data_IF_493960506835
#
_entry.id   IF_493960506835
#
_cell.length_a   1.000
_cell.length_b   1.000
_cell.length_c   1.000
_cell.angle_alpha   90.00
_cell.angle_beta   90.00
_cell.angle_gamma   90.00
#
_symmetry.space_group_name_H-M   'P 1'
#
loop_
_entity.id
_entity.type
_entity.pdbx_description
1 polymer ?
#
# COMPACT_ATOMS: atom_id res chain seq x y z
N UNK A 1 16.52 8.19 3.65
CA UNK A 1 17.24 8.54 3.99
C UNK A 1 18.35 8.25 5.42
N UNK A 2 19.77 8.30 5.30
CA UNK A 2 20.64 7.77 5.66
C UNK A 2 21.90 8.86 6.54
N UNK A 3 21.72 8.86 7.96
CA UNK A 3 22.47 9.50 8.72
C UNK A 3 22.97 8.48 9.54
N UNK A 4 24.12 8.27 9.48
CA UNK A 4 24.77 7.32 10.88
C UNK A 4 25.63 8.06 12.34
N UNK A 5 25.26 9.30 12.31
CA UNK A 5 26.03 10.08 13.01
C UNK A 5 25.37 9.74 14.20
N UNK A 6 26.39 9.24 15.36
CA UNK A 6 25.71 9.24 16.50
C UNK A 6 25.57 7.60 17.10
N UNK A 7 25.71 6.61 15.58
CA UNK A 7 25.07 5.74 16.63
C UNK A 7 26.19 4.67 16.61
N UNK A 8 25.85 3.49 17.65
CA UNK A 8 26.54 2.45 18.08
C UNK A 8 26.65 1.69 17.23
N UNK A 9 28.59 1.23 17.08
CA UNK A 9 28.51 0.36 16.24
C UNK A 9 27.95 -1.55 16.76
N UNK A 10 27.35 -1.38 18.24
CA UNK A 10 27.11 -2.62 18.49
C UNK A 10 25.27 -2.64 17.63
N UNK A 11 25.06 -2.21 17.70
CA UNK A 11 23.53 -1.85 16.85
C UNK A 11 23.78 -2.34 15.73
N UNK A 12 25.26 -2.61 15.08
CA UNK A 12 24.93 -3.34 13.63
C UNK A 12 26.01 -4.47 13.78
N UNK A 13 25.33 -5.39 14.94
CA UNK A 13 25.67 -6.67 15.16
C UNK A 13 24.99 -7.84 14.52
N UNK A 14 23.61 -7.43 13.94
CA UNK A 14 22.19 -8.12 13.26
C UNK A 14 22.19 -7.74 12.11
N UNK A 15 21.03 -8.00 11.18
CA UNK A 15 20.53 -7.80 10.57
C UNK A 15 20.94 -6.35 9.64
N UNK A 16 21.02 -5.44 10.29
CA UNK A 16 21.27 -4.24 9.81
C UNK A 16 22.94 -4.42 9.29
N UNK A 17 24.23 -5.25 9.76
CA UNK A 17 25.30 -5.22 9.36
C UNK A 17 25.36 -5.67 7.57
N UNK A 18 24.43 -6.61 7.16
CA UNK A 18 24.37 -6.78 5.55
C UNK A 18 23.15 -5.65 4.79
N UNK A 19 22.04 -4.62 5.86
CA UNK A 19 21.85 -3.77 5.35
C UNK A 19 22.99 -2.54 4.97
N UNK A 20 23.52 -2.25 5.70
CA UNK A 20 24.66 -1.14 5.77
C UNK A 20 26.19 -1.68 4.83
N UNK A 21 26.03 -3.08 4.44
CA UNK A 21 26.93 -3.21 3.31
C UNK A 21 26.46 -3.25 2.16
N UNK A 22 25.23 -3.54 2.06
CA UNK A 22 24.15 -3.44 0.74
C UNK A 22 23.97 -1.79 0.43
N UNK A 23 23.91 -0.78 1.79
CA UNK A 23 23.52 0.73 1.61
C UNK A 23 24.82 1.48 1.22
N UNK A 24 25.98 0.85 1.75
CA UNK A 24 27.63 1.43 1.98
C UNK A 24 27.84 1.18 -0.06
N UNK A 25 27.64 0.37 -0.39
CA UNK A 25 27.83 0.05 -1.58
C UNK A 25 27.14 0.57 -2.93
N UNK A 26 25.36 0.25 -2.39
CA UNK A 26 24.68 0.41 -3.97
C UNK A 26 23.75 1.65 -3.73
N UNK A 27 23.19 1.65 -2.24
CA UNK A 27 21.96 2.71 -2.13
C UNK A 27 21.98 4.04 -1.24
N UNK A 28 23.55 4.68 -1.02
CA UNK A 28 23.82 5.81 -0.50
C UNK A 28 23.88 6.88 -1.04
N UNK A 29 23.15 7.01 -2.29
CA UNK A 29 22.65 8.14 -3.05
C UNK A 29 21.06 7.34 -3.96
N UNK A 30 20.58 6.47 -3.38
CA UNK A 30 19.66 6.17 -4.28
C UNK A 30 18.37 6.81 -3.87
N UNK A 31 18.39 7.07 -2.40
CA UNK A 31 16.92 7.81 -2.25
C UNK A 31 17.29 9.27 -1.35
N UNK A 32 17.64 10.24 -2.27
CA UNK A 32 17.92 11.22 -1.60
C UNK A 32 16.90 12.42 -0.82
N UNK A 33 17.07 13.20 0.23
CA UNK A 33 16.17 13.39 0.63
C UNK A 33 15.71 14.64 0.19
N UNK A 34 16.67 15.25 -0.74
CA UNK A 34 16.24 16.24 -1.43
C UNK A 34 14.88 16.08 -2.61
N UNK A 35 14.72 14.66 -2.73
CA UNK A 35 13.71 14.26 -3.97
C UNK A 35 12.53 14.07 -2.88
N UNK A 36 12.60 13.71 -1.49
CA UNK A 36 10.90 13.89 -0.68
C UNK A 36 11.08 15.21 -0.86
N UNK A 37 11.85 16.13 -0.49
CA UNK A 37 11.54 17.57 -0.30
C UNK A 37 10.82 18.36 -1.69
N UNK A 38 11.18 17.97 -2.67
CA UNK A 38 10.51 18.45 -4.11
C UNK A 38 9.11 17.29 -4.57
N UNK A 39 8.76 16.17 -3.92
CA UNK A 39 7.92 15.72 -3.56
C UNK A 39 6.46 16.35 -2.72
N UNK A 40 7.11 16.80 -1.47
CA UNK A 40 6.32 17.34 -0.60
C UNK A 40 6.17 18.87 -1.22
N UNK A 41 6.37 19.47 -1.39
CA UNK A 41 6.75 20.82 -2.44
C UNK A 41 5.32 20.87 -3.41
N UNK A 42 5.77 19.39 -3.97
CA UNK A 42 4.64 19.07 -5.62
C UNK A 42 3.19 19.26 -5.01
N UNK A 43 3.36 18.19 -4.02
CA UNK A 43 1.95 17.33 -3.07
C UNK A 43 1.22 18.53 -2.86
N UNK A 44 2.17 19.61 -2.20
CA UNK A 44 1.33 21.02 -1.55
C UNK A 44 0.76 21.75 -3.15
N UNK A 45 1.44 21.84 -4.06
CA UNK A 45 0.92 22.32 -5.44
C UNK A 45 -0.27 22.12 -6.24
N UNK A 46 -0.46 20.79 -5.52
CA UNK A 46 -2.07 19.85 -6.45
C UNK A 46 -3.03 19.81 -5.42
N UNK A 47 -4.23 20.06 -5.77
CA UNK A 47 -5.26 19.89 -5.21
C UNK A 47 -5.88 18.48 -4.88
N UNK A 48 -5.23 18.26 -3.95
CA UNK A 48 -4.91 16.91 -3.33
C UNK A 48 -6.12 17.18 -2.10
N UNK A 49 -7.11 15.56 -1.71
CA UNK A 49 -7.83 15.68 -0.84
C UNK A 49 -6.82 14.76 0.09
N UNK A 50 -6.58 13.85 -0.25
CA UNK A 50 -5.66 12.99 1.48
C UNK A 50 -4.22 12.23 0.70
N UNK A 51 -3.01 12.37 1.09
CA UNK A 51 -1.75 11.59 0.81
C UNK A 51 -1.96 10.20 1.45
N UNK A 52 -1.48 9.21 0.48
CA UNK A 52 -1.32 7.97 1.30
C UNK A 52 0.02 7.36 0.65
N UNK A 53 1.23 6.85 1.96
CA UNK A 53 2.00 6.48 1.93
C UNK A 53 2.29 5.10 1.93
N UNK A 54 2.69 3.97 1.50
CA UNK A 54 2.56 2.39 1.36
C UNK A 54 4.01 1.81 1.64
N UNK A 55 4.57 2.69 2.49
CA UNK A 55 5.61 1.87 3.39
C UNK A 55 6.94 2.06 3.34
N UNK A 56 7.88 1.26 3.31
CA UNK A 56 9.41 1.58 3.43
C UNK A 56 10.08 3.21 3.68
N UNK A 57 9.47 3.70 4.58
CA UNK A 57 9.50 5.17 5.06
C UNK A 57 11.16 4.97 5.55
N UNK A 58 11.85 4.32 6.01
CA UNK A 58 12.90 4.20 6.75
C UNK A 58 13.84 2.62 5.91
N UNK A 59 15.54 2.80 6.00
CA UNK A 59 16.20 1.84 5.25
C UNK A 59 16.74 0.83 6.46
N UNK A 60 16.70 1.47 7.63
CA UNK A 60 17.19 0.40 8.64
C UNK A 60 16.55 0.52 10.06
N UNK A 61 15.40 0.69 10.03
CA UNK A 61 14.69 1.40 10.95
C UNK A 61 15.37 2.16 12.52
N UNK A 62 16.32 3.03 12.13
CA UNK A 62 17.16 3.68 13.22
C UNK A 62 15.56 4.71 13.73
N UNK A 63 16.20 5.45 14.86
CA UNK A 63 15.62 6.48 15.64
C UNK A 63 15.59 7.59 14.74
N UNK A 64 17.11 7.51 14.25
CA UNK A 64 17.44 9.05 13.62
C UNK A 64 16.94 9.28 12.26
N UNK A 65 16.46 7.87 11.68
CA UNK A 65 15.44 7.49 10.34
C UNK A 65 14.32 8.36 10.45
N UNK A 66 13.74 7.39 11.20
CA UNK A 66 12.47 7.85 12.04
C UNK A 66 11.96 9.35 12.55
N UNK A 67 12.79 10.03 13.19
CA UNK A 67 12.82 11.79 12.98
C UNK A 67 12.58 12.30 11.88
N UNK A 68 13.71 11.82 10.93
CA UNK A 68 14.10 12.63 9.67
C UNK A 68 12.75 12.52 9.30
N UNK A 69 12.34 11.39 9.04
CA UNK A 69 10.88 11.48 7.70
C UNK A 69 9.83 11.99 8.74
N UNK A 70 9.64 11.99 9.81
CA UNK A 70 8.54 12.80 10.67
C UNK A 70 8.18 14.10 9.70
N UNK A 71 9.51 14.81 9.86
CA UNK A 71 9.70 15.93 9.65
C UNK A 71 9.37 16.07 8.00
N UNK A 72 10.40 15.26 6.99
CA UNK A 72 9.26 15.23 5.87
C UNK A 72 7.64 15.03 5.29
N UNK A 73 7.22 13.91 6.32
CA UNK A 73 5.92 13.77 6.37
C UNK A 73 4.77 14.71 6.99
N UNK A 74 5.43 15.95 8.03
CA UNK A 74 4.84 17.11 8.65
C UNK A 74 4.84 17.82 7.54
N UNK A 75 5.49 17.98 6.68
CA UNK A 75 6.21 19.11 5.32
C UNK A 75 4.82 18.52 4.25
N UNK A 76 4.82 17.31 4.37
CA UNK A 76 3.68 16.66 3.34
C UNK A 76 2.09 17.26 3.69
N UNK A 77 1.78 16.92 4.69
CA UNK A 77 0.66 17.87 5.71
C UNK A 77 0.21 16.69 7.12
N UNK A 78 -0.81 17.58 7.50
CA UNK A 78 -1.09 17.02 8.91
C UNK A 78 -1.57 15.46 9.02
N UNK A 79 -1.91 15.14 10.20
CA UNK A 79 -2.64 14.16 10.41
C UNK A 79 -3.20 13.51 9.94
N UNK A 80 -4.02 14.51 9.66
CA UNK A 80 -5.88 14.13 9.03
C UNK A 80 -5.64 14.21 7.67
N UNK A 81 -4.70 14.32 6.96
CA UNK A 81 -3.94 14.33 5.70
C UNK A 81 -3.52 13.81 5.22
N UNK A 82 -2.66 12.90 5.91
CA UNK A 82 -1.87 12.20 5.59
C UNK A 82 -2.03 10.51 6.33
N UNK A 83 -2.09 9.32 5.40
CA UNK A 83 -2.73 8.04 5.75
C UNK A 83 -1.21 7.30 5.83
N UNK A 84 -0.37 6.58 6.09
CA UNK A 84 0.76 5.48 5.85
C UNK A 84 0.47 4.06 6.33
N UNK A 85 1.13 3.47 6.36
CA UNK A 85 1.56 2.08 6.42
C UNK A 85 2.72 1.93 6.44
N UNK A 86 3.15 0.69 7.78
CA UNK A 86 5.05 0.39 7.35
C UNK A 86 4.78 -0.53 6.29
N UNK A 87 6.62 -0.54 5.98
CA UNK A 87 6.99 -1.16 5.05
C UNK A 87 7.82 -2.37 5.48
N UNK A 88 8.50 -2.80 5.06
CA UNK A 88 9.76 -4.34 5.71
C UNK A 88 10.63 -3.79 6.14
N UNK A 89 10.88 -2.54 5.82
CA UNK A 89 12.50 -1.67 5.72
C UNK A 89 11.70 -1.28 7.45
N UNK A 90 10.44 -0.93 7.85
CA UNK A 90 10.64 0.20 8.89
C UNK A 90 10.11 -0.74 9.95
N UNK A 91 10.16 -2.10 10.06
CA UNK A 91 9.64 -3.26 10.76
C UNK A 91 11.39 -3.76 10.35
N UNK A 92 12.29 -3.40 10.17
CA UNK A 92 13.46 -4.02 9.59
C UNK A 92 14.72 -5.26 10.52
N UNK A 93 14.59 -5.08 12.05
CA UNK A 93 14.61 -5.72 13.12
C UNK A 93 13.48 -6.03 14.09
N UNK A 94 13.82 -6.90 14.89
CA UNK A 94 12.73 -8.06 15.79
C UNK A 94 13.16 -6.50 16.81
N UNK A 95 13.47 -5.90 17.43
CA UNK A 95 13.82 -4.40 18.53
C UNK A 95 12.85 -3.53 17.64
N UNK A 96 13.44 -3.28 16.58
CA UNK A 96 11.79 -1.95 15.20
C UNK A 96 10.57 -2.56 16.02
N UNK A 97 10.27 -3.80 15.81
CA UNK A 97 9.02 -4.35 16.08
C UNK A 97 8.33 -4.66 17.36
N UNK A 98 9.38 -4.73 18.43
CA UNK A 98 9.12 -5.00 20.03
C UNK A 98 8.69 -3.64 20.25
N UNK A 99 9.50 -2.88 19.79
CA UNK A 99 9.96 -1.03 20.71
C UNK A 99 8.62 -0.39 19.64
N UNK A 100 7.77 -1.23 18.58
CA UNK A 100 6.38 -0.38 17.79
C UNK A 100 7.25 0.84 17.58
N UNK A 101 8.34 0.90 17.13
CA UNK A 101 8.78 1.98 16.47
C UNK A 101 8.16 3.06 15.49
N UNK A 102 7.60 2.62 14.65
CA UNK A 102 7.01 3.04 13.52
C UNK A 102 5.60 3.75 13.94
N UNK A 103 4.76 2.77 14.78
CA UNK A 103 3.53 3.45 15.58
C UNK A 103 4.03 4.91 16.63
N UNK A 104 5.05 4.34 17.59
CA UNK A 104 5.36 5.43 18.55
C UNK A 104 5.71 6.64 17.27
N UNK A 105 6.61 7.03 16.23
CA UNK A 105 6.23 7.87 15.47
C UNK A 105 5.76 8.73 15.02
N UNK A 106 4.39 7.64 14.26
CA UNK A 106 3.71 8.08 13.39
C UNK A 106 1.97 7.71 13.75
N UNK A 107 1.78 7.61 15.39
CA UNK A 107 0.93 7.01 15.97
C UNK A 107 -0.35 8.25 15.43
N UNK A 108 -0.31 9.29 15.44
CA UNK A 108 -1.24 10.52 15.05
C UNK A 108 -1.81 9.96 13.75
N UNK A 109 -0.47 9.85 12.81
CA UNK A 109 -0.71 9.40 11.21
C UNK A 109 -1.76 8.26 10.75
N UNK A 110 -1.70 7.39 11.79
CA UNK A 110 -2.48 6.02 11.91
C UNK A 110 -3.55 5.98 12.39
N UNK A 111 -4.19 6.83 13.31
CA UNK A 111 -5.34 6.87 14.30
C UNK A 111 -6.46 8.34 14.21
N UNK A 112 -7.69 8.08 13.60
CA UNK A 112 -8.29 9.58 13.87
C UNK A 112 -8.83 9.44 15.15
N UNK A 113 -9.25 10.91 15.45
CA UNK A 113 -9.61 10.90 17.08
C UNK A 113 -11.14 10.30 17.34
N UNK A 114 -11.71 9.18 16.54
CA UNK A 114 -12.88 8.84 16.84
C UNK A 114 -12.56 7.89 17.38
N UNK A 115 -13.85 7.62 18.65
CA UNK A 115 -13.91 6.90 20.09
C UNK A 115 -13.85 5.69 19.42
N UNK A 116 -14.36 5.19 18.19
CA UNK A 116 -14.25 3.67 17.63
C UNK A 116 -12.87 3.21 17.11
N UNK A 117 -11.72 3.98 17.25
CA UNK A 117 -10.91 3.99 16.38
C UNK A 117 -9.69 3.72 17.98
N UNK A 118 -9.46 4.70 19.07
CA UNK A 118 -9.11 4.74 20.08
C UNK A 118 -9.40 2.87 20.32
N UNK A 119 -10.49 2.36 19.79
CA UNK A 119 -10.63 0.76 20.58
C UNK A 119 -9.07 -0.14 19.57
N UNK A 120 -8.25 0.47 18.65
CA UNK A 120 -7.84 0.22 17.88
C UNK A 120 -6.20 -0.10 18.55
N UNK A 121 -6.33 1.25 19.56
CA UNK A 121 -5.24 1.27 20.95
C UNK A 121 -5.27 0.71 21.94
N UNK A 122 -4.98 -0.55 21.96
CA UNK A 122 -5.34 -1.36 23.77
C UNK A 122 -3.72 -1.16 24.38
N UNK A 123 -3.75 -0.65 24.80
CA UNK A 123 -2.43 -0.69 26.32
C UNK A 123 -1.35 0.23 25.57
N UNK A 124 -1.82 1.05 24.39
CA UNK A 124 -0.83 1.64 23.59
C UNK A 124 -0.16 1.14 22.51
N UNK A 125 -0.84 0.26 22.00
CA UNK A 125 -0.43 -0.91 20.83
C UNK A 125 -1.50 -0.55 20.10
N UNK A 126 -1.54 0.12 18.45
CA UNK A 126 -1.98 -0.06 17.32
C UNK A 126 -2.24 -1.38 17.05
N UNK A 127 -3.82 -1.82 17.20
CA UNK A 127 -4.06 -3.31 16.06
C UNK A 127 -3.93 -2.80 14.84
N UNK A 128 -3.44 -3.86 13.86
CA UNK A 128 -3.42 -3.91 12.53
C UNK A 128 -4.97 -4.39 12.17
N UNK A 129 -5.98 -4.14 11.06
CA UNK A 129 -6.09 -3.12 10.30
C UNK A 129 -6.34 -1.83 10.87
N UNK A 130 -6.05 -0.91 11.38
CA UNK A 130 -6.44 0.38 10.96
C UNK A 130 -7.42 1.07 10.21
N UNK A 131 -8.10 2.22 11.06
CA UNK A 131 -9.41 2.65 9.87
C UNK A 131 -8.96 4.00 9.49
N UNK A 132 -9.17 5.01 8.75
CA UNK A 132 -8.70 6.08 8.30
C UNK A 132 -10.75 7.08 7.25
N UNK A 133 -10.64 7.69 7.79
CA UNK A 133 -11.86 8.30 7.39
C UNK A 133 -12.22 9.84 6.62
N UNK A 134 -11.10 10.24 5.48
CA UNK A 134 -10.66 11.10 4.50
C UNK A 134 -12.17 11.94 4.44
N UNK A 135 -12.96 11.25 4.30
CA UNK A 135 -14.32 11.73 3.52
C UNK A 135 -15.89 11.06 4.53
N UNK A 136 -16.66 11.01 4.44
CA UNK A 136 -17.61 10.43 5.00
C UNK A 136 -18.24 8.99 4.28
N UNK A 137 -17.90 8.97 2.90
CA UNK A 137 -18.34 7.86 2.13
C UNK A 137 -16.53 7.31 1.79
N UNK A 138 -15.55 7.36 2.15
CA UNK A 138 -14.27 6.91 2.12
C UNK A 138 -13.93 6.42 2.89
N UNK A 139 -13.66 5.14 3.49
CA UNK A 139 -12.69 4.44 4.73
C UNK A 139 -11.25 4.08 3.82
N UNK A 140 -10.22 4.20 3.89
CA UNK A 140 -9.12 3.43 4.16
C UNK A 140 -8.53 2.83 5.20
N UNK A 141 -8.22 1.19 4.87
CA UNK A 141 -7.71 0.32 5.81
C UNK A 141 -6.19 0.06 5.68
N UNK A 142 -5.52 0.34 6.37
CA UNK A 142 -4.27 -0.05 6.52
C UNK A 142 -3.84 -1.10 7.39
N UNK A 143 -2.95 -2.29 6.45
CA UNK A 143 -2.73 -3.52 7.18
C UNK A 143 -1.49 -3.42 6.99
N UNK A 144 -0.86 -4.08 8.36
CA UNK A 144 0.39 -4.53 8.18
C UNK A 144 1.25 -5.67 7.49
N UNK A 145 1.79 -5.53 6.85
CA UNK A 145 2.51 -7.48 6.29
C UNK A 145 4.21 -7.05 6.65
N UNK A 146 4.75 -6.23 7.17
CA UNK A 146 5.93 -6.21 7.56
C UNK A 146 5.85 -6.99 8.94
N UNK A 147 7.05 -7.90 8.56
CA UNK A 147 7.36 -8.88 9.51
C UNK A 147 8.76 -9.11 9.36
N UNK A 148 9.99 -9.00 10.33
CA UNK A 148 10.95 -9.33 10.61
C UNK A 148 11.55 -10.53 10.00
N UNK A 149 12.45 -10.31 8.84
CA UNK A 149 12.87 -11.58 8.20
C UNK A 149 14.15 -11.80 8.52
N UNK A 150 14.91 -13.03 7.75
CA UNK A 150 16.01 -13.22 8.22
C UNK A 150 17.05 -12.24 7.13
N UNK A 151 18.15 -12.19 7.01
CA UNK A 151 18.82 -11.31 6.44
C UNK A 151 18.76 -12.00 4.52
N UNK A 152 19.24 -10.84 3.68
CA UNK A 152 18.71 -10.92 2.15
C UNK A 152 17.06 -11.85 1.95
N UNK A 153 16.36 -12.01 2.62
CA UNK A 153 14.79 -11.82 2.72
C UNK A 153 13.99 -10.90 2.78
N UNK A 154 12.50 -10.40 2.29
CA UNK A 154 11.90 -9.74 2.50
C UNK A 154 10.23 -9.98 2.15
N UNK A 155 10.22 -11.05 2.48
CA UNK A 155 8.66 -11.53 2.53
C UNK A 155 7.98 -10.84 3.58
N UNK A 156 6.54 -10.76 3.09
CA UNK A 156 5.03 -10.30 3.97
C UNK A 156 4.47 -10.91 4.74
N UNK A 157 3.98 -11.11 5.51
CA UNK A 157 2.82 -11.73 6.15
C UNK A 157 1.66 -10.67 6.91
N UNK A 158 0.50 -10.81 6.47
CA UNK A 158 -0.47 -9.96 6.93
C UNK A 158 -1.21 -10.60 7.84
N UNK A 159 -1.28 -11.82 8.33
CA UNK A 159 -2.11 -12.93 8.73
C UNK A 159 -3.75 -12.96 9.28
N UNK A 160 -4.35 -13.84 9.62
CA UNK A 160 -5.54 -14.35 9.54
C UNK A 160 -6.21 -13.23 10.68
N UNK A 161 -5.40 -13.03 11.86
CA UNK A 161 -5.99 -11.74 12.71
C UNK A 161 -6.82 -10.74 12.25
N UNK A 162 -5.31 -10.54 11.38
CA UNK A 162 -5.80 -9.26 10.47
C UNK A 162 -7.14 -9.24 9.57
N UNK A 163 -6.80 -10.58 8.65
CA UNK A 163 -8.08 -10.40 7.90
C UNK A 163 -9.39 -10.72 8.15
N UNK A 164 -9.87 -11.20 9.58
CA UNK A 164 -10.92 -11.93 10.20
C UNK A 164 -11.63 -10.45 10.50
N UNK A 165 -10.64 -9.11 11.58
CA UNK A 165 -10.61 -8.38 11.88
C UNK A 165 -11.18 -6.90 11.05
N UNK A 166 -11.05 -7.42 9.52
CA UNK A 166 -10.99 -6.20 8.55
C UNK A 166 -11.92 -6.53 7.91
N UNK A 167 -12.91 -7.65 7.98
CA UNK A 167 -14.47 -8.01 7.82
C UNK A 167 -15.32 -7.87 8.94
N UNK A 168 -14.79 -7.86 9.84
CA UNK A 168 -15.48 -7.31 11.03
C UNK A 168 -15.46 -5.67 11.24
N UNK A 169 -14.63 -4.85 11.19
CA UNK A 169 -14.17 -3.49 10.58
C UNK A 169 -15.32 -2.91 9.39
N UNK A 170 -15.81 -3.73 8.55
CA UNK A 170 -16.35 -3.29 7.22
C UNK A 170 -17.76 -3.76 7.36
N UNK A 171 -18.08 -4.91 7.80
CA UNK A 171 -18.97 -5.24 8.43
C UNK A 171 -20.09 -3.99 9.04
N UNK A 172 -19.34 -3.56 10.00
CA UNK A 172 -19.80 -2.51 11.23
C UNK A 172 -19.42 -0.83 10.54
N UNK A 173 -19.23 -0.63 9.05
CA UNK A 173 -19.47 0.16 8.57
C UNK A 173 -21.14 1.31 8.25
N UNK A 174 -20.92 2.73 8.58
CA UNK A 174 -22.29 3.49 8.43
C UNK A 174 -22.55 2.65 7.06
N UNK A 175 -23.41 2.99 6.48
CA UNK A 175 -24.07 2.53 5.18
C UNK A 175 -24.13 3.51 3.89
N UNK A 176 -23.14 4.59 4.06
CA UNK A 176 -22.73 6.12 3.79
C UNK A 176 -21.50 5.64 3.24
N UNK A 177 -20.73 4.68 3.14
CA UNK A 177 -19.21 4.01 2.52
C UNK A 177 -19.69 3.37 1.41
N UNK A 178 -18.81 4.04 0.46
CA UNK A 178 -18.93 3.39 -0.93
C UNK A 178 -17.70 3.39 -1.28
N UNK A 179 -16.35 3.64 -0.70
CA UNK A 179 -15.10 3.62 -1.17
C UNK A 179 -14.23 2.84 -0.01
N UNK A 180 -13.84 1.90 -0.37
CA UNK A 180 -13.09 0.82 0.53
C UNK A 180 -11.51 1.03 -0.27
N UNK A 181 -10.54 2.21 0.54
CA UNK A 181 -9.17 1.57 0.22
C UNK A 181 -8.41 0.83 0.64
N UNK A 182 -7.73 -0.43 0.50
CA UNK A 182 -7.00 -0.92 1.22
C UNK A 182 -5.22 -1.02 0.62
N UNK A 183 -4.75 -0.55 1.92
CA UNK A 183 -3.17 -0.48 1.80
C UNK A 183 -2.40 -1.90 2.33
N UNK A 184 -1.26 -2.33 1.70
CA UNK A 184 -0.58 -3.20 2.06
C UNK A 184 0.47 -3.04 1.23
N UNK A 185 1.71 -3.21 2.26
CA UNK A 185 2.91 -3.00 1.64
C UNK A 185 3.28 -4.17 0.67
N UNK A 186 3.42 -5.31 1.13
CA UNK A 186 3.58 -5.95 -0.14
C UNK A 186 2.97 -6.51 -1.31
N UNK A 187 3.49 -6.77 -2.38
CA UNK A 187 2.65 -6.60 -3.57
C UNK A 187 1.46 -8.21 -3.67
N UNK A 188 0.53 -8.08 -4.15
CA UNK A 188 -0.12 -9.25 -4.27
C UNK A 188 -0.24 -10.05 -5.99
N UNK A 189 0.48 -9.40 -6.31
CA UNK A 189 0.75 -10.30 -7.52
C UNK A 189 2.10 -11.11 -7.87
N UNK A 190 2.16 -12.20 -8.66
CA UNK A 190 3.28 -12.91 -8.97
C UNK A 190 4.57 -11.88 -9.53
N UNK A 191 5.41 -12.40 -8.64
CA UNK A 191 6.91 -11.63 -9.07
C UNK A 191 8.01 -12.84 -10.04
N UNK A 192 8.87 -12.50 -10.99
CA UNK A 192 9.16 -12.97 -11.70
C UNK A 192 10.84 -13.53 -11.11
N UNK A 193 11.43 -14.76 -10.64
CA UNK A 193 12.45 -15.44 -10.76
C UNK A 193 12.93 -15.24 -9.32
N UNK A 194 13.92 -15.29 -8.64
CA UNK A 194 13.93 -15.46 -7.69
C UNK A 194 13.28 -14.06 -6.63
N UNK A 195 12.71 -13.22 -6.87
CA UNK A 195 12.19 -12.22 -6.19
C UNK A 195 10.85 -12.88 -5.73
N UNK A 196 10.29 -13.54 -6.73
CA UNK A 196 8.87 -14.41 -5.93
C UNK A 196 9.32 -15.47 -4.53
N UNK A 197 10.40 -16.00 -4.66
CA UNK A 197 10.22 -16.75 -3.27
C UNK A 197 11.31 -15.87 -2.00
N UNK A 198 11.60 -14.75 -2.15
CA UNK A 198 12.56 -13.97 -1.09
C UNK A 198 12.01 -12.92 -0.61
N UNK A 199 10.64 -12.11 -1.35
CA UNK A 199 10.37 -10.93 -1.44
C UNK A 199 8.41 -10.96 -1.83
N UNK A 200 7.82 -12.10 -1.52
CA UNK A 200 6.59 -12.07 -1.89
C UNK A 200 5.41 -12.04 -0.82
N UNK A 201 4.19 -11.55 -0.83
CA UNK A 201 3.41 -11.78 0.20
C UNK A 201 2.89 -13.20 -0.05
N UNK A 202 3.43 -14.09 1.75
CA UNK A 202 3.08 -15.19 1.86
C UNK A 202 1.42 -15.53 1.57
N UNK A 203 0.60 -14.74 2.11
CA UNK A 203 -0.91 -15.41 2.24
C UNK A 203 -1.91 -14.38 1.20
N UNK A 204 -0.77 -14.35 0.06
CA UNK A 204 -1.82 -12.96 -0.89
C UNK A 204 -2.98 -14.00 -1.22
N UNK A 205 -3.23 -15.17 -1.59
CA UNK A 205 -4.29 -15.45 -1.53
C UNK A 205 -5.62 -15.29 -1.07
N UNK A 206 -5.11 -15.68 0.73
CA UNK A 206 -6.42 -14.97 1.97
C UNK A 206 -6.95 -13.79 1.69
N UNK A 207 -5.54 -12.80 1.52
CA UNK A 207 -5.86 -11.62 1.41
C UNK A 207 -6.57 -11.17 0.13
N UNK A 208 -6.13 -11.36 -1.49
CA UNK A 208 -7.46 -11.92 -2.17
C UNK A 208 -8.59 -11.79 -1.59
N UNK A 209 -8.98 -13.40 -1.60
CA UNK A 209 -10.17 -13.35 -1.18
C UNK A 209 -10.83 -12.88 -0.04
N UNK A 210 -10.04 -12.33 0.56
CA UNK A 210 -10.57 -11.22 1.86
C UNK A 210 -11.00 -9.72 1.04
N UNK A 211 -10.53 -9.32 -0.25
CA UNK A 211 -10.61 -8.09 -0.65
C UNK A 211 -12.17 -8.28 -1.47
N UNK A 212 -12.30 -9.31 -2.09
CA UNK A 212 -13.59 -9.74 -2.39
C UNK A 212 -14.79 -9.64 -1.40
N UNK A 213 -14.82 -10.43 -0.15
CA UNK A 213 -15.22 -10.16 0.61
C UNK A 213 -15.84 -9.27 1.07
N UNK A 214 -15.08 -7.98 0.90
CA UNK A 214 -15.52 -6.60 1.63
C UNK A 214 -15.70 -5.72 0.39
N UNK A 215 -16.16 -6.25 -0.91
CA UNK A 215 -16.06 -5.38 -1.54
C UNK A 215 -15.09 -4.28 -1.90
N UNK A 216 -13.62 -4.83 -1.64
CA UNK A 216 -12.37 -3.02 -1.78
C UNK A 216 -12.99 -2.60 -3.34
N UNK A 217 -12.41 -1.31 -2.95
CA UNK A 217 -12.55 -0.48 -4.58
C UNK A 217 -11.15 -0.51 -5.21
N UNK A 218 -10.13 -0.55 -4.14
CA UNK A 218 -8.65 -0.39 -5.05
C UNK A 218 -7.86 -0.67 -3.54
N UNK A 219 -6.94 -1.91 -4.21
CA UNK A 219 -5.44 -2.23 -3.18
C UNK A 219 -4.56 -1.28 -3.44
N UNK A 220 -4.02 -0.66 -2.54
CA UNK A 220 -2.42 0.01 -3.17
C UNK A 220 -1.70 -0.56 -2.33
N UNK A 221 -0.48 -0.64 -2.80
CA UNK A 221 1.20 -1.06 -2.23
C UNK A 221 1.85 -0.82 -2.59
N UNK A 222 3.18 -0.92 -2.31
CA UNK A 222 4.83 -0.68 -2.57
C UNK A 222 5.79 -2.12 -2.76
N UNK A 223 6.90 -1.75 -1.74
CA UNK A 223 7.53 -2.82 -2.31
C UNK A 223 8.30 -3.27 -3.39
N UNK A 224 7.88 -3.08 -4.85
CA UNK A 224 8.38 -3.75 -6.02
C UNK A 224 9.54 -2.59 -5.96
N UNK A 225 9.31 -1.50 -5.98
CA UNK A 225 10.36 -0.29 -6.63
C UNK A 225 9.92 0.33 -7.94
N UNK A 226 8.95 -0.72 -8.57
CA UNK A 226 8.44 -0.31 -9.93
C UNK A 226 6.83 -0.21 -10.33
N UNK A 227 6.37 0.33 -11.29
CA UNK A 227 4.96 0.44 -11.10
C UNK A 227 4.18 -0.62 -11.27
N UNK A 228 3.55 -0.54 -10.75
CA UNK A 228 2.59 -2.11 -11.29
C UNK A 228 1.11 -1.46 -11.04
N UNK A 229 0.62 -2.17 -12.25
CA UNK A 229 -0.89 -2.07 -12.52
C UNK A 229 -1.86 -3.37 -12.86
N UNK A 230 -2.60 -3.70 -11.84
CA UNK A 230 -3.33 -5.14 -12.13
C UNK A 230 -4.55 -5.24 -11.31
N UNK A 231 -5.31 -6.40 -11.38
CA UNK A 231 -6.27 -7.01 -10.88
C UNK A 231 -6.31 -7.82 -10.47
N UNK A 232 -7.30 -8.05 -9.07
CA UNK A 232 -7.55 -9.01 -9.06
C UNK A 232 -8.98 -9.95 -9.77
N UNK A 233 -9.10 -10.99 -10.64
CA UNK A 233 -9.76 -10.92 -10.99
C UNK A 233 -11.25 -11.79 -10.37
N UNK A 234 -12.03 -10.83 -10.80
CA UNK A 234 -13.56 -11.73 -10.31
C UNK A 234 -13.66 -12.98 -9.46
N UNK A 235 -14.38 -13.48 -8.42
CA UNK A 235 -14.76 -14.45 -8.63
C UNK A 235 -15.90 -15.45 -9.17
N UNK A 236 -14.87 -16.34 -10.17
CA UNK A 236 -15.93 -17.07 -10.79
C UNK A 236 -17.16 -17.66 -9.94
N UNK A 237 -18.69 -17.80 -10.16
CA UNK A 237 -19.47 -18.80 -9.73
C UNK A 237 -18.76 -20.56 -9.59
N UNK A 238 -19.03 -20.88 -8.45
CA UNK A 238 -18.43 -22.26 -8.86
C UNK A 238 -18.92 -23.22 -9.68
N UNK A 239 -18.26 -24.03 -9.89
CA UNK A 239 -19.31 -24.72 -10.95
C UNK A 239 -20.25 -25.79 -10.46
N UNK A 240 -20.25 -26.47 -9.08
CA UNK A 240 -21.12 -26.77 -8.67
C UNK A 240 -22.96 -26.15 -9.20
N UNK A 241 -22.77 -24.74 -9.33
CA UNK A 241 -24.54 -23.75 -9.72
C UNK A 241 -24.73 -24.16 -11.45
N UNK A 242 -23.34 -24.84 -12.19
CA UNK A 242 -24.36 -24.99 -13.45
C UNK A 242 -24.50 -26.87 -13.77
N UNK A 243 -24.79 -27.80 -12.84
CA UNK A 243 -25.71 -28.61 -12.68
C UNK A 243 -26.75 -28.59 -12.02
N UNK A 244 -27.28 -27.72 -11.50
CA UNK A 244 -28.74 -27.05 -11.09
C UNK A 244 -29.55 -26.33 -12.03
N UNK A 245 -28.59 -25.92 -12.81
CA UNK A 245 -29.10 -24.82 -14.05
C UNK A 245 -30.13 -25.62 -15.28
N UNK A 246 -29.86 -26.98 -15.50
CA UNK A 246 -30.11 -27.70 -16.45
C UNK A 246 -31.67 -27.85 -17.09
N UNK A 247 -32.48 -27.54 -16.10
CA UNK A 247 -33.89 -27.80 -16.08
C UNK A 247 -34.75 -25.93 -15.68
N UNK A 248 -33.76 -25.09 -16.17
CA UNK A 248 -34.54 -24.13 -15.98
C UNK A 248 -35.01 -23.31 -17.50
N UNK A 249 -36.46 -22.84 -17.65
CA UNK A 249 -36.19 -22.28 -18.96
C UNK A 249 -35.50 -21.18 -19.49
N UNK A 250 -35.58 -20.55 -20.99
CA UNK A 250 -34.49 -20.08 -21.35
C UNK A 250 -34.68 -18.99 -21.03
N UNK A 251 -35.32 -18.13 -20.57
CA UNK A 251 -35.45 -16.95 -20.05
C UNK A 251 -34.83 -16.50 -18.55
N UNK A 252 -34.99 -17.38 -17.60
CA UNK A 252 -34.54 -17.66 -16.57
C UNK A 252 -32.73 -17.88 -16.52
N UNK A 253 -32.76 -18.41 -17.55
CA UNK A 253 -31.07 -19.17 -17.76
C UNK A 253 -30.51 -17.73 -18.21
N UNK A 254 -31.28 -16.73 -19.25
CA UNK A 254 -30.43 -15.38 -19.51
C UNK A 254 -30.08 -14.62 -18.03
N UNK A 255 -31.51 -14.57 -17.17
CA UNK A 255 -31.36 -13.53 -15.80
C UNK A 255 -30.48 -14.11 -14.95
N UNK A 256 -29.90 -15.48 -15.05
CA UNK A 256 -29.07 -16.17 -14.20
C UNK A 256 -27.38 -16.07 -14.53
N UNK A 257 -27.56 -16.31 -16.20
CA UNK A 257 -25.84 -16.11 -16.99
C UNK A 257 -25.60 -14.56 -16.36
N UNK A 258 -26.54 -13.34 -16.95
CA UNK A 258 -26.37 -11.69 -15.83
C UNK A 258 -26.23 -12.16 -14.59
N UNK A 259 -26.80 -12.75 -13.97
CA UNK A 259 -26.61 -12.56 -12.35
C UNK A 259 -25.20 -13.15 -12.17
N UNK A 260 -25.31 -14.53 -12.76
CA UNK A 260 -23.89 -15.49 -12.44
C UNK A 260 -22.65 -14.72 -13.49
N UNK A 261 -22.43 -13.46 -14.37
CA UNK A 261 -21.65 -12.75 -15.12
C UNK A 261 -21.15 -11.49 -13.77
N UNK A 262 -22.06 -10.88 -13.08
CA UNK A 262 -21.94 -10.12 -12.07
C UNK A 262 -21.49 -10.47 -10.35
N UNK A 263 -21.25 -11.57 -10.36
CA UNK A 263 -20.23 -12.10 -8.66
C UNK A 263 -18.85 -11.91 -9.04
N UNK A 264 -18.44 -10.59 -8.56
CA UNK A 264 -17.44 -9.40 -8.35
C UNK A 264 -17.02 -8.95 -9.76
N UNK A 265 -17.06 -7.89 -9.55
CA UNK A 265 -16.25 -6.83 -10.80
C UNK A 265 -14.41 -7.21 -10.12
N UNK A 266 -13.91 -7.08 -11.06
CA UNK A 266 -12.25 -6.95 -11.07
C UNK A 266 -11.90 -6.03 -10.06
N UNK A 267 -11.41 -6.28 -9.19
CA UNK A 267 -10.22 -4.90 -8.06
C UNK A 267 -9.21 -5.02 -8.48
N UNK A 268 -8.81 -3.26 -8.98
CA UNK A 268 -7.68 -2.72 -8.93
C UNK A 268 -6.49 -2.80 -8.13
N UNK A 269 -5.58 -3.49 -8.50
CA UNK A 269 -4.53 -3.44 -7.84
C UNK A 269 -3.17 -2.58 -8.51
N UNK A 270 -2.93 -1.61 -7.16
CA UNK A 270 -2.10 -0.47 -8.21
C UNK A 270 -0.56 -0.12 -7.39
N UNK A 271 0.55 -0.24 -7.89
CA UNK A 271 1.79 -0.40 -7.19
C UNK A 271 2.07 1.16 -8.07
N UNK A 272 2.56 1.98 -7.03
CA UNK A 272 3.52 3.57 -7.37
C UNK A 272 4.86 3.30 -7.54
N UNK A 273 5.49 2.33 -6.82
CA UNK A 273 7.12 2.46 -6.97
C UNK A 273 7.57 3.30 -6.32
N UNK A 274 8.99 3.51 -6.56
CA UNK A 274 9.62 4.52 -5.16
C UNK A 274 9.85 5.88 -5.46
N UNK A 275 8.80 6.89 -4.53
CA UNK A 275 8.69 8.11 -4.81
C UNK A 275 9.92 9.02 -4.39
N UNK A 276 11.12 8.39 -3.88
CA UNK A 276 12.26 9.02 -3.66
C UNK A 276 13.58 8.20 -4.31
N UNK A 277 13.14 7.15 -5.19
CA UNK A 277 14.48 6.74 -5.97
C UNK A 277 14.94 7.70 -7.24
N UNK A 278 16.32 7.85 -7.34
CA UNK A 278 17.06 8.78 -8.12
C UNK A 278 18.31 8.36 -7.72
N UNK A 279 18.40 7.53 -9.24
CA UNK A 279 19.52 6.60 -9.81
C UNK A 279 20.05 7.46 -11.30
N UNK A 280 20.89 7.59 -11.38
CA UNK A 280 21.53 8.09 -12.82
C UNK A 280 21.13 7.05 -13.80
N UNK A 281 20.52 7.25 -14.68
CA UNK A 281 20.69 5.93 -15.77
C UNK A 281 19.53 4.97 -15.77
N UNK A 282 18.47 5.08 -14.66
CA UNK A 282 17.65 3.64 -13.94
C UNK A 282 16.52 4.44 -14.58
N UNK A 283 15.85 3.36 -15.29
CA UNK A 283 14.58 3.30 -15.95
C UNK A 283 13.18 3.77 -14.64
N UNK A 284 13.81 3.54 -12.97
CA UNK A 284 13.11 3.55 -12.02
C UNK A 284 13.36 4.75 -11.45
N UNK A 285 12.89 5.73 -11.69
CA UNK A 285 12.59 7.29 -11.38
C UNK A 285 11.59 7.36 -10.09
N UNK A 286 11.85 8.51 -9.36
CA UNK A 286 10.83 9.05 -8.25
C UNK A 286 9.42 9.16 -9.07
N UNK A 287 8.61 8.69 -8.33
CA UNK A 287 7.18 8.53 -8.91
C UNK A 287 6.05 8.53 -8.27
N UNK A 288 4.89 9.17 -8.19
CA UNK A 288 3.87 8.88 -7.56
C UNK A 288 2.41 8.76 -8.44
N UNK A 289 1.23 8.74 -7.86
CA UNK A 289 -0.25 8.11 -8.44
C UNK A 289 -0.98 9.22 -7.93
N UNK A 290 -1.86 10.04 -8.65
CA UNK A 290 -3.17 10.40 -8.01
C UNK A 290 -4.22 9.65 -8.40
N UNK A 291 -5.02 9.52 -7.67
CA UNK A 291 -6.02 8.64 -7.77
C UNK A 291 -7.45 9.22 -7.67
N UNK A 292 -8.07 9.50 -8.75
CA UNK A 292 -9.81 9.78 -8.40
C UNK A 292 -10.45 8.88 -9.03
N UNK A 293 -11.45 9.36 -7.80
CA UNK A 293 -12.46 8.74 -7.25
C UNK A 293 -13.68 9.47 -6.61
N UNK A 294 -14.68 8.90 -7.80
CA UNK A 294 -15.86 9.61 -7.63
C UNK A 294 -17.16 8.99 -7.56
N UNK A 295 -18.37 9.22 -6.68
CA UNK A 295 -19.59 8.24 -6.47
C UNK A 295 -19.27 6.65 -6.14
N UNK A 296 -18.09 6.48 -5.72
CA UNK A 296 -17.60 5.18 -4.94
C UNK A 296 -17.16 4.37 -6.18
N UNK A 297 -16.64 4.83 -6.80
CA UNK A 297 -16.09 4.20 -7.89
C UNK A 297 -14.23 4.65 -8.35
N UNK A 298 -13.14 4.11 -8.73
CA UNK A 298 -11.99 4.32 -9.07
C UNK A 298 -11.97 5.37 -10.25
N UNK A 299 -12.50 6.28 -11.02
CA UNK A 299 -12.37 7.08 -12.28
C UNK A 299 -10.68 7.06 -13.08
N UNK A 300 -9.93 7.23 -12.06
CA UNK A 300 -8.66 7.99 -13.10
C UNK A 300 -7.72 7.28 -11.81
N UNK A 301 -6.61 6.86 -12.43
CA UNK A 301 -4.82 7.17 -11.71
C UNK A 301 -3.99 7.72 -12.99
N UNK A 302 -3.94 8.60 -12.52
CA UNK A 302 -2.48 9.61 -13.14
C UNK A 302 -1.27 9.24 -12.61
N UNK A 303 -0.07 8.83 -13.30
CA UNK A 303 1.25 8.80 -12.87
C UNK A 303 1.99 9.74 -12.95
N UNK A 304 2.94 10.22 -12.02
CA UNK A 304 3.87 11.86 -12.06
C UNK A 304 5.16 10.86 -11.74
N UNK A 305 5.98 11.04 -12.47
CA UNK A 305 7.49 10.68 -12.71
C UNK A 305 8.72 11.95 -12.65
N UNK A 306 9.52 11.77 -11.77
CA UNK A 306 10.98 12.57 -11.50
C UNK A 306 11.53 13.11 -12.93
N UNK A 307 11.15 13.81 -13.60
CA UNK A 307 12.46 14.74 -14.57
C UNK A 307 13.72 15.36 -13.73
N UNK A 308 14.48 14.21 -13.47
CA UNK A 308 15.89 15.02 -13.43
C UNK A 308 16.67 15.96 -13.86
N UNK A 309 16.54 15.83 -15.06
CA UNK A 309 17.36 17.95 -15.88
C UNK A 309 16.22 18.59 -15.35
N UNK A 310 14.88 18.75 -15.37
CA UNK A 310 14.03 19.81 -14.74
C UNK A 310 13.77 19.59 -13.60
N UNK A 311 14.38 18.82 -12.36
CA UNK A 311 13.93 18.71 -10.91
C UNK A 311 12.72 18.69 -10.49
N UNK A 312 11.84 18.13 -11.66
CA UNK A 312 10.16 18.37 -11.59
C UNK A 312 8.93 16.83 -11.34
N UNK A 313 8.19 17.01 -10.90
CA UNK A 313 7.26 15.59 -11.32
C UNK A 313 6.67 16.08 -12.28
N UNK A 314 6.86 15.22 -13.78
CA UNK A 314 5.85 16.06 -15.02
C UNK A 314 4.96 14.27 -15.03
N UNK A 315 4.06 14.36 -15.64
CA UNK A 315 2.86 13.60 -15.74
C UNK A 315 3.28 12.70 -16.75
N UNK A 316 3.61 11.29 -16.59
CA UNK A 316 3.77 9.93 -17.13
C UNK A 316 2.38 9.54 -18.09
N UNK A 317 2.88 10.00 -19.20
CA UNK A 317 1.90 9.37 -20.54
C UNK A 317 2.42 7.62 -20.60
N UNK A 318 1.04 6.67 -19.80
CA UNK A 318 1.38 5.58 -19.98
C UNK A 318 0.31 5.17 -20.64
N UNK A 319 0.00 4.59 -21.88
CA UNK A 319 -0.57 3.89 -22.74
C UNK A 319 -1.89 2.55 -22.05
N UNK A 320 -0.95 1.84 -21.00
CA UNK A 320 -1.20 0.63 -20.31
C UNK A 320 -2.48 1.15 -19.54
N UNK A 321 -2.55 2.64 -18.36
CA UNK A 321 -3.50 3.20 -18.03
C UNK A 321 -4.57 3.53 -18.59
N UNK A 322 -4.88 3.84 -19.79
CA UNK A 322 -5.86 4.00 -20.73
C UNK A 322 -6.40 2.21 -21.39
N UNK A 323 -5.46 1.36 -21.56
CA UNK A 323 -5.89 0.42 -21.80
C UNK A 323 -6.25 -0.56 -20.63
N UNK A 324 -6.56 -0.42 -19.43
CA UNK A 324 -6.79 -0.98 -17.76
C UNK A 324 -8.08 -0.35 -17.19
N UNK A 325 -8.31 1.04 -17.40
CA UNK A 325 -9.46 1.79 -17.22
C UNK A 325 -10.49 1.67 -18.27
N UNK A 326 -9.90 1.25 -19.56
CA UNK A 326 -11.20 1.35 -20.82
C UNK A 326 -12.28 0.23 -20.19
N UNK A 327 -11.22 -0.98 -19.83
CA UNK A 327 -11.95 -2.31 -19.55
C UNK A 327 -13.26 -1.85 -18.86
N UNK A 328 -12.56 -1.03 -17.37
CA UNK A 328 -13.55 -1.13 -16.58
C UNK A 328 -15.02 -0.20 -16.96
N UNK A 329 -14.64 0.81 -17.73
CA UNK A 329 -15.72 1.63 -18.08
C UNK A 329 -16.97 1.03 -19.21
N UNK A 330 -16.07 0.06 -20.08
CA UNK A 330 -17.05 -0.54 -21.17
C UNK A 330 -17.40 -1.71 -20.18
N UNK A 331 -17.86 -1.81 -19.11
CA UNK A 331 -18.30 -3.35 -18.72
C UNK A 331 -20.30 -3.06 -18.12
#
# INVERSE_FOLDING_TARGET
>A
VLELDGTHWSRFLNKRATGVVNLAGMRRNAHPIHVAELLAERLQAEDIDHVILTGDLTNLALESEFARVRQVVERIGPPDYVTMIPGNHDMYTRGALRHHRFERYFQDYLVDETDSQRSALTKGRLHYPFVRAPAPHVRIYGLSSAIPTPPLLAFGHVGRAQLDRLRVLVANEPPTVRVRIVLVHHNLHHRVGAAEYVASLIDRKALGETMHDIHATVVLHGHTHHPHQGHLPGRRAPIVATRALVRADAVERKLDQAAAQQIGADIPVIGCGSSTLSRKGSASKARFNVLEVHEGHLERVSSYRLDSEQGEFLPEYDDLLHKALGRIIHT
#
